data_IF_896984064503
#
_entry.id   IF_896984064503
#
_cell.length_a   1.000
_cell.length_b   1.000
_cell.length_c   1.000
_cell.angle_alpha   90.00
_cell.angle_beta   90.00
_cell.angle_gamma   90.00
#
_symmetry.space_group_name_H-M   'P 1'
#
loop_
_entity.id
_entity.type
_entity.pdbx_description
1 polymer ?
#
# COMPACT_ATOMS: atom_id res chain seq x y z
N UNK A 1 33.63 6.23 0.51
CA UNK A 1 32.94 5.42 0.81
C UNK A 1 31.46 4.55 1.55
N UNK A 2 30.71 4.17 0.41
CA UNK A 2 29.35 3.83 0.76
C UNK A 2 29.10 3.00 2.28
N UNK A 3 28.14 3.46 3.12
CA UNK A 3 28.26 2.91 4.34
C UNK A 3 26.61 2.16 4.66
N UNK A 4 25.68 2.82 3.60
CA UNK A 4 24.20 2.65 3.52
C UNK A 4 24.21 1.99 2.69
N UNK A 5 23.01 1.01 2.04
CA UNK A 5 22.39 0.63 1.15
C UNK A 5 21.14 0.63 1.15
N UNK A 6 20.39 1.08 0.22
CA UNK A 6 18.32 1.26 0.43
C UNK A 6 17.94 0.49 -0.28
N UNK A 7 16.88 0.19 0.21
CA UNK A 7 16.11 -0.98 -1.06
C UNK A 7 14.75 -0.27 -0.94
N UNK A 8 13.96 -0.18 -2.33
CA UNK A 8 12.92 -0.60 -2.55
C UNK A 8 12.42 -1.77 -2.31
N UNK A 9 10.96 -1.56 -1.98
CA UNK A 9 10.01 -3.21 -1.77
C UNK A 9 9.90 -3.27 -3.04
N UNK A 10 8.71 -2.67 -3.91
CA UNK A 10 7.73 -3.35 -4.49
C UNK A 10 8.49 -3.80 -5.82
N UNK A 11 8.73 -4.75 -6.75
CA UNK A 11 9.37 -5.02 -7.69
C UNK A 11 10.61 -5.21 -7.43
N UNK A 12 11.42 -5.03 -6.27
CA UNK A 12 12.86 -4.68 -6.10
C UNK A 12 13.13 -6.07 -5.23
N UNK A 13 12.62 -6.13 -3.85
CA UNK A 13 12.68 -7.10 -2.78
C UNK A 13 11.90 -8.03 -2.86
N UNK A 14 10.58 -7.44 -3.04
CA UNK A 14 9.15 -8.41 -3.46
C UNK A 14 8.99 -8.41 -4.79
N UNK A 15 9.14 -9.52 -5.52
CA UNK A 15 8.52 -9.63 -6.95
C UNK A 15 7.36 -9.87 -6.79
N UNK A 16 6.78 -8.59 -7.92
CA UNK A 16 5.52 -9.06 -8.05
C UNK A 16 5.44 -8.15 -9.70
N UNK A 17 4.79 -8.85 -10.16
CA UNK A 17 3.75 -7.79 -11.24
C UNK A 17 2.76 -6.83 -10.76
N UNK A 18 3.38 -5.69 -11.25
CA UNK A 18 2.13 -4.86 -10.48
C UNK A 18 1.03 -4.55 -11.20
N UNK A 19 0.73 -5.11 -12.38
CA UNK A 19 -0.41 -4.39 -12.89
C UNK A 19 -1.34 -6.18 -11.89
N UNK A 20 -0.72 -7.01 -12.09
CA UNK A 20 -1.89 -8.28 -11.66
C UNK A 20 -1.85 -8.02 -10.01
N UNK A 21 -1.08 -7.70 -9.38
CA UNK A 21 -1.06 -7.59 -7.56
C UNK A 21 -2.51 -6.39 -7.52
N UNK A 22 -2.07 -5.37 -8.27
CA UNK A 22 -3.35 -3.87 -8.23
C UNK A 22 -4.72 -5.07 -8.50
N UNK A 23 -4.65 -5.73 -9.92
CA UNK A 23 -6.31 -6.38 -9.80
C UNK A 23 -6.44 -7.06 -8.74
N UNK A 24 -5.63 -8.17 -8.08
CA UNK A 24 -5.87 -8.70 -7.25
C UNK A 24 -6.50 -7.67 -5.53
N UNK A 25 -5.54 -7.06 -5.59
CA UNK A 25 -5.69 -5.80 -4.75
C UNK A 25 -7.37 -5.47 -4.58
N UNK A 26 -7.50 -5.00 -5.97
CA UNK A 26 -8.69 -4.32 -6.12
C UNK A 26 -10.28 -5.04 -6.00
N UNK A 27 -9.71 -6.35 -6.35
CA UNK A 27 -10.55 -7.52 -6.08
C UNK A 27 -11.17 -7.51 -4.83
N UNK A 28 -9.58 -8.04 -3.97
CA UNK A 28 -10.16 -8.27 -2.62
C UNK A 28 -10.97 -7.00 -2.10
N UNK A 29 -10.39 -5.47 -1.86
CA UNK A 29 -11.21 -4.56 -1.62
C UNK A 29 -12.65 -4.13 -1.41
N UNK A 30 -12.65 -4.30 -2.66
CA UNK A 30 -13.93 -4.36 -3.56
C UNK A 30 -15.12 -5.21 -2.94
N UNK A 31 -14.66 -6.43 -2.89
CA UNK A 31 -15.15 -7.44 -2.17
C UNK A 31 -15.87 -7.43 -0.72
N UNK A 32 -14.66 -7.09 -0.14
CA UNK A 32 -14.77 -6.46 1.63
C UNK A 32 -16.25 -5.26 1.83
N UNK A 33 -15.65 -4.12 0.73
CA UNK A 33 -16.60 -3.43 0.44
C UNK A 33 -18.02 -3.00 0.37
N UNK A 34 -18.28 -3.71 -0.54
CA UNK A 34 -19.31 -3.67 -1.21
C UNK A 34 -20.77 -4.05 -0.36
N UNK A 35 -20.81 -4.64 0.94
CA UNK A 35 -21.99 -5.04 1.37
C UNK A 35 -22.01 -4.03 2.11
N UNK A 36 -20.99 -3.03 2.36
CA UNK A 36 -21.19 -1.22 2.82
C UNK A 36 -21.70 -0.21 1.85
N UNK A 37 -22.17 -0.69 0.43
CA UNK A 37 -22.37 0.34 -0.18
C UNK A 37 -20.87 1.11 -1.01
N UNK A 38 -20.09 0.43 -1.42
CA UNK A 38 -18.71 0.39 -1.95
C UNK A 38 -19.58 -0.11 -3.54
N UNK A 39 -19.89 1.09 -4.53
CA UNK A 39 -19.51 0.39 -6.06
C UNK A 39 -18.05 0.48 -6.27
N UNK A 40 -17.82 -0.88 -6.84
CA UNK A 40 -16.46 -1.59 -7.06
C UNK A 40 -15.72 -0.26 -8.11
N UNK A 41 -16.40 0.12 -9.23
CA UNK A 41 -15.56 1.00 -9.63
C UNK A 41 -15.18 1.95 -9.05
N UNK A 42 -16.31 3.27 -8.57
CA UNK A 42 -16.73 4.49 -7.32
C UNK A 42 -14.84 4.34 -6.70
N UNK A 43 -15.24 3.05 -6.35
CA UNK A 43 -14.50 2.73 -4.78
C UNK A 43 -12.72 2.67 -5.52
N UNK A 44 -12.63 2.03 -6.50
CA UNK A 44 -11.47 2.16 -7.13
C UNK A 44 -10.54 3.23 -7.43
N UNK A 45 -11.82 4.49 -8.58
CA UNK A 45 -11.68 5.58 -9.13
C UNK A 45 -11.16 6.42 -7.80
N UNK A 46 -11.54 6.04 -6.76
CA UNK A 46 -11.44 7.23 -4.94
C UNK A 46 -10.18 6.67 -5.02
N UNK A 47 -10.09 5.40 -4.39
CA UNK A 47 -8.98 5.42 -3.82
C UNK A 47 -7.74 5.60 -4.74
N UNK A 48 -7.22 5.32 -6.32
CA UNK A 48 -6.69 6.13 -6.89
C UNK A 48 -6.48 7.83 -6.82
N UNK A 49 -7.48 7.98 -6.57
CA UNK A 49 -7.53 9.63 -6.71
C UNK A 49 -6.67 10.11 -4.89
N UNK A 50 -7.34 9.17 -3.93
CA UNK A 50 -6.76 9.38 -2.74
C UNK A 50 -4.57 9.05 -2.78
N UNK A 51 -4.63 8.32 -3.59
CA UNK A 51 -3.18 8.20 -3.79
C UNK A 51 -2.16 9.25 -4.48
N UNK A 52 -3.25 9.85 -5.63
CA UNK A 52 -2.86 10.80 -6.23
C UNK A 52 -2.54 12.29 -5.41
N UNK A 53 -3.23 12.17 -4.22
CA UNK A 53 -3.37 13.24 -3.21
C UNK A 53 -2.14 13.03 -2.20
N UNK A 54 -1.80 11.79 -1.94
CA UNK A 54 -0.55 11.76 -1.36
C UNK A 54 0.38 11.91 -2.21
N UNK A 55 0.93 11.41 -3.33
CA UNK A 55 1.91 11.75 -4.15
C UNK A 55 2.23 13.29 -4.01
N UNK A 56 1.26 14.02 -4.36
CA UNK A 56 1.15 15.44 -4.41
C UNK A 56 1.00 16.50 -3.08
N UNK A 57 0.92 15.90 -2.10
CA UNK A 57 1.11 16.26 -0.76
C UNK A 57 2.85 16.44 -0.38
N UNK A 58 2.86 17.87 0.08
CA UNK A 58 4.37 18.53 -0.25
C UNK A 58 5.14 18.12 1.48
N UNK A 59 4.14 17.61 2.22
CA UNK A 59 5.02 17.68 4.00
C UNK A 59 3.97 18.47 4.73
N UNK A 60 3.32 19.08 4.42
CA UNK A 60 2.53 19.78 5.38
C UNK A 60 1.30 19.16 6.34
N UNK A 61 0.95 18.37 5.95
CA UNK A 61 0.25 17.25 6.79
C UNK A 61 0.42 15.66 6.10
N UNK A 62 0.43 14.68 7.25
CA UNK A 62 0.49 13.08 6.25
C UNK A 62 -0.19 12.89 5.38
N UNK A 63 0.47 11.49 4.86
CA UNK A 63 0.08 11.11 3.53
C UNK A 63 -1.45 10.51 3.91
N UNK A 64 -1.86 9.79 5.03
CA UNK A 64 -2.42 9.57 5.65
C UNK A 64 -4.04 10.54 5.98
N UNK A 65 -4.06 11.45 5.96
CA UNK A 65 -4.75 12.80 6.18
C UNK A 65 -5.03 13.16 4.60
N UNK A 66 -4.19 13.44 3.96
CA UNK A 66 -4.25 13.82 2.31
C UNK A 66 -5.44 12.76 2.02
N UNK A 67 -5.14 11.74 1.66
CA UNK A 67 -5.77 10.55 1.31
C UNK A 67 -7.09 10.78 1.84
N UNK A 68 -7.72 10.17 2.95
CA UNK A 68 -8.89 10.56 3.96
C UNK A 68 -9.55 12.04 3.54
N UNK A 69 -9.29 12.95 3.33
CA UNK A 69 -9.38 14.38 2.52
C UNK A 69 -9.87 14.04 1.51
N UNK A 70 -9.07 13.51 0.69
CA UNK A 70 -9.45 13.19 -0.67
C UNK A 70 -10.54 12.27 -1.02
N UNK A 71 -10.71 11.20 -0.24
CA UNK A 71 -11.31 10.34 -0.21
C UNK A 71 -12.92 10.74 0.44
N UNK A 72 -12.97 11.33 1.51
CA UNK A 72 -13.82 12.39 1.76
C UNK A 72 -15.17 13.44 0.80
N UNK A 73 -14.15 13.10 -0.19
CA UNK A 73 -14.88 13.98 -1.21
C UNK A 73 -15.58 13.44 -2.20
N UNK A 74 -15.44 12.12 -2.39
CA UNK A 74 -16.38 11.16 -3.07
C UNK A 74 -17.76 10.65 -1.96
N UNK A 75 -17.19 10.30 -1.00
CA UNK A 75 -18.13 9.43 -0.36
C UNK A 75 -18.92 10.13 1.25
N UNK A 76 -18.36 12.02 1.33
CA UNK A 76 -18.69 12.38 1.96
C UNK A 76 -18.08 12.34 3.70
N UNK A 77 -17.61 12.99 4.42
CA UNK A 77 -16.59 13.08 5.49
C UNK A 77 -17.64 11.84 6.63
N UNK A 78 -18.66 12.12 7.23
CA UNK A 78 -19.50 11.33 8.14
C UNK A 78 -19.12 9.57 7.68
N UNK A 79 -19.36 9.40 6.06
CA UNK A 79 -19.34 8.19 6.33
C UNK A 79 -18.28 7.44 5.81
N UNK A 80 -16.93 8.47 5.72
CA UNK A 80 -15.88 8.07 5.56
C UNK A 80 -15.08 7.99 7.14
N UNK A 81 -15.56 8.61 8.05
CA UNK A 81 -14.92 8.61 9.17
C UNK A 81 -15.31 7.41 10.05
N UNK A 82 -16.95 6.99 9.62
CA UNK A 82 -17.65 5.51 10.22
C UNK A 82 -16.60 4.42 9.72
N UNK A 83 -16.74 4.37 8.52
CA UNK A 83 -16.02 3.06 7.70
C UNK A 83 -14.46 3.00 7.46
N UNK A 84 -13.79 4.20 7.85
CA UNK A 84 -12.36 3.71 8.49
C UNK A 84 -11.98 1.96 8.76
N UNK A 85 -12.36 1.86 10.34
CA UNK A 85 -12.49 0.77 10.52
C UNK A 85 -12.58 -0.81 9.65
N UNK A 86 -13.47 -0.33 8.60
CA UNK A 86 -13.49 -1.66 7.99
C UNK A 86 -12.32 -1.26 7.09
N UNK A 87 -11.40 -0.41 6.77
CA UNK A 87 -10.31 -0.46 5.64
C UNK A 87 -9.20 -0.61 6.71
N UNK A 88 -9.05 -0.76 7.75
CA UNK A 88 -8.26 -0.91 9.10
C UNK A 88 -8.12 -2.78 8.99
N UNK A 89 -9.30 -3.20 8.89
CA UNK A 89 -9.79 -4.73 9.03
C UNK A 89 -9.52 -5.65 7.72
N UNK A 90 -9.81 -4.78 6.89
CA UNK A 90 -9.19 -5.06 5.30
C UNK A 90 -7.45 -4.91 5.29
N UNK A 91 -7.00 -4.41 5.70
CA UNK A 91 -5.77 -4.06 5.91
C UNK A 91 -4.68 -5.43 6.76
N UNK A 92 -5.61 -5.49 8.15
CA UNK A 92 -5.32 -6.50 8.87
C UNK A 92 -5.40 -8.30 8.58
N UNK A 93 -6.77 -8.54 7.70
CA UNK A 93 -7.19 -9.55 7.60
C UNK A 93 -6.77 -9.83 5.70
N UNK A 94 -7.91 -9.29 5.04
CA UNK A 94 -8.43 -9.56 3.83
C UNK A 94 -6.85 -9.13 2.66
N UNK A 95 -5.75 -8.14 3.58
CA UNK A 95 -5.26 -8.10 2.37
C UNK A 95 -3.83 -9.00 2.33
N UNK A 96 -3.97 -9.64 3.67
CA UNK A 96 -2.82 -10.94 3.72
C UNK A 96 -2.84 -11.90 2.51
N UNK A 97 -4.46 -12.11 2.09
CA UNK A 97 -4.46 -12.70 0.42
C UNK A 97 -3.77 -11.83 -0.45
N UNK A 98 -3.70 -11.02 -0.68
CA UNK A 98 -2.66 -10.65 -1.52
C UNK A 98 -1.32 -10.85 -1.66
N UNK A 99 -0.81 -11.75 -0.95
CA UNK A 99 0.80 -12.55 -1.26
C UNK A 99 0.61 -13.44 -2.16
N UNK A 100 -0.77 -14.01 -2.46
CA UNK A 100 -0.36 -14.83 -3.54
C UNK A 100 0.26 -14.25 -4.67
N UNK A 101 0.12 -12.90 -5.26
CA UNK A 101 0.44 -12.46 -5.98
C UNK A 101 2.46 -11.77 -6.12
N UNK A 102 2.50 -12.16 -5.33
CA UNK A 102 4.14 -11.63 -4.60
C UNK A 102 4.60 -12.61 -4.18
N UNK A 103 5.28 -13.76 -5.16
CA UNK A 103 6.00 -14.95 -4.89
C UNK A 103 7.35 -14.19 -4.27
N UNK A 104 7.56 -15.48 -3.03
CA UNK A 104 8.60 -15.39 -2.60
C UNK A 104 9.72 -15.33 -3.44
N UNK A 105 10.88 -14.55 -2.59
CA UNK A 105 12.24 -14.14 -3.23
C UNK A 105 13.22 -14.42 -2.16
N UNK A 106 14.10 -15.59 -2.07
CA UNK A 106 14.64 -16.49 -1.34
C UNK A 106 16.31 -15.48 -1.47
N UNK A 107 16.65 -14.93 -2.57
CA UNK A 107 17.45 -14.18 -3.39
C UNK A 107 17.56 -12.74 -2.70
N UNK A 108 16.16 -11.99 -2.59
CA UNK A 108 16.57 -10.97 -1.38
C UNK A 108 16.77 -10.90 -0.10
N UNK A 109 16.30 -12.34 1.22
CA UNK A 109 16.73 -12.19 1.99
C UNK A 109 18.32 -12.61 2.18
N UNK A 110 18.67 -13.53 1.04
CA UNK A 110 20.47 -14.00 0.80
C UNK A 110 20.90 -12.87 0.61
N UNK A 111 20.59 -11.75 0.05
CA UNK A 111 21.13 -10.39 -0.46
C UNK A 111 21.35 -9.80 0.71
N UNK A 112 20.49 -9.34 1.53
CA UNK A 112 20.18 -8.19 2.62
C UNK A 112 21.48 -9.00 3.55
N UNK A 113 20.98 -10.06 4.38
CA UNK A 113 22.22 -10.63 4.75
C UNK A 113 23.59 -10.70 4.40
N UNK A 114 24.43 -11.16 3.41
CA UNK A 114 25.13 -10.86 2.95
C UNK A 114 25.92 -9.51 2.77
N UNK A 115 25.00 -8.60 2.43
CA UNK A 115 25.16 -6.96 3.18
C UNK A 115 25.61 -6.69 4.36
N UNK A 116 24.68 -6.92 5.02
CA UNK A 116 24.99 -6.88 6.57
C UNK A 116 26.16 -7.46 7.22
N UNK A 117 26.71 -9.15 6.49
CA UNK A 117 27.94 -9.24 7.55
C UNK A 117 28.80 -8.50 6.14
N UNK A 118 28.35 -8.00 5.75
CA UNK A 118 30.26 -7.00 5.07
C UNK A 118 30.32 -5.39 5.44
N UNK A 119 29.29 -5.63 6.76
CA UNK A 119 29.35 -4.27 7.31
C UNK A 119 28.00 -3.09 6.89
N UNK A 120 27.79 -3.58 5.84
CA UNK A 120 26.81 -2.21 5.25
C UNK A 120 25.94 -2.28 6.43
N UNK A 121 24.99 -1.06 6.34
CA UNK A 121 23.77 -0.86 7.03
C UNK A 121 22.58 -0.49 5.64
N UNK A 122 21.81 -1.75 6.46
CA UNK A 122 20.33 -2.02 5.09
C UNK A 122 19.85 -1.39 5.89
N UNK A 123 18.61 -0.38 5.10
CA UNK A 123 17.11 -0.28 5.26
C UNK A 123 16.66 -0.55 4.07
N UNK A 124 15.24 0.09 4.19
CA UNK A 124 13.93 0.02 3.33
C UNK A 124 13.63 1.16 3.30
N UNK A 125 13.33 1.78 1.51
CA UNK A 125 13.31 3.27 1.44
C UNK A 125 12.11 2.84 0.03
N UNK A 126 10.93 2.77 0.44
CA UNK A 126 10.07 2.57 -0.47
C UNK A 126 8.67 3.54 -0.19
N UNK A 127 7.83 4.04 -1.44
CA UNK A 127 6.66 4.79 -1.13
C UNK A 127 5.30 3.76 -0.69
N UNK A 128 4.92 3.93 0.49
CA UNK A 128 3.90 3.00 0.11
C UNK A 128 3.04 3.96 -0.23
N UNK A 129 1.69 3.35 -1.29
CA UNK A 129 0.62 3.24 -1.82
C UNK A 129 -0.56 3.15 -1.05
N UNK A 130 -0.83 3.00 -0.34
CA UNK A 130 -1.54 2.50 0.95
C UNK A 130 -1.40 3.23 1.93
N UNK A 131 -2.36 3.85 2.76
CA UNK A 131 -2.09 4.56 4.09
C UNK A 131 -1.68 3.64 5.25
N UNK A 132 -2.21 2.07 5.01
CA UNK A 132 -1.93 1.16 6.02
C UNK A 132 -0.59 0.60 6.20
N UNK A 133 0.40 0.16 5.03
CA UNK A 133 1.21 0.18 4.96
C UNK A 133 2.98 0.50 5.69
#
# INVERSE_FOLDING_TARGET
MIKAILFDLDGTLLPMDQDEFTKGYFKLLAAKLAPYGYEPKTLIDTVWAGTAAMVKNTGAQTNETAFWERFSRTYGAEKTERDKPLFEEFYADDFQRASVFCPRNDKAAETVAKLQRLGYRVALATNPIFPSI
#
